data_IF_926616648314
#
_entry.id   IF_926616648314
#
_cell.length_a   1.000
_cell.length_b   1.000
_cell.length_c   1.000
_cell.angle_alpha   90.00
_cell.angle_beta   90.00
_cell.angle_gamma   90.00
#
_symmetry.space_group_name_H-M   'P 1'
#
loop_
_entity.id
_entity.type
_entity.pdbx_description
1 polymer ?
#
# COMPACT_ATOMS: atom_id res chain seq x y z
N UNK A 1 28.44 -31.37 26.40
CA UNK A 1 27.66 -31.46 25.03
C UNK A 1 27.06 -30.43 24.38
N UNK A 2 27.51 -30.29 23.28
CA UNK A 2 26.67 -28.74 22.77
C UNK A 2 25.13 -29.15 21.73
N UNK A 3 24.32 -28.93 22.05
CA UNK A 3 23.11 -29.54 21.80
C UNK A 3 22.67 -29.06 21.04
N UNK A 4 22.12 -29.96 20.19
CA UNK A 4 21.83 -30.24 18.71
C UNK A 4 20.50 -29.55 18.59
N UNK A 5 19.84 -28.27 18.40
CA UNK A 5 18.54 -27.84 18.33
C UNK A 5 18.24 -28.38 16.63
N UNK A 6 17.25 -29.11 16.10
CA UNK A 6 16.53 -29.21 14.79
C UNK A 6 15.32 -27.93 14.79
N UNK A 7 15.91 -27.05 13.74
CA UNK A 7 15.11 -26.39 13.71
C UNK A 7 13.63 -27.11 12.87
N UNK A 8 12.53 -27.06 13.69
CA UNK A 8 11.10 -27.75 13.50
C UNK A 8 10.68 -26.82 12.53
N UNK A 9 10.47 -25.46 12.79
CA UNK A 9 9.91 -24.25 12.42
C UNK A 9 10.22 -23.87 11.07
N UNK A 10 10.87 -24.55 10.03
CA UNK A 10 11.35 -23.80 8.82
C UNK A 10 10.04 -23.61 8.20
N UNK A 11 8.99 -24.07 8.14
CA UNK A 11 7.80 -24.20 7.39
C UNK A 11 6.74 -22.97 7.91
N UNK A 12 6.81 -22.65 9.04
CA UNK A 12 5.94 -21.80 9.49
C UNK A 12 6.66 -20.77 9.27
N UNK A 13 8.00 -20.54 9.66
CA UNK A 13 8.81 -19.33 9.44
C UNK A 13 8.88 -18.97 8.08
N UNK A 14 9.15 -19.99 7.09
CA UNK A 14 8.79 -19.35 5.56
C UNK A 14 7.49 -19.00 5.16
N UNK A 15 6.23 -19.27 5.78
CA UNK A 15 5.04 -19.12 5.56
C UNK A 15 4.67 -17.70 5.92
N UNK A 16 5.73 -17.37 7.04
CA UNK A 16 5.34 -15.90 7.90
C UNK A 16 6.35 -14.92 7.22
N UNK A 17 7.37 -15.30 6.59
CA UNK A 17 7.66 -14.15 5.87
C UNK A 17 7.25 -14.17 4.79
N UNK A 18 6.47 -14.62 3.64
CA UNK A 18 5.75 -14.76 2.57
C UNK A 18 4.42 -13.66 2.93
N UNK A 19 3.87 -14.07 4.12
CA UNK A 19 2.43 -13.36 4.59
C UNK A 19 3.29 -12.15 4.96
N UNK A 20 4.04 -11.70 5.39
CA UNK A 20 5.00 -10.03 5.29
C UNK A 20 5.51 -9.79 3.85
N UNK A 21 5.68 -10.43 3.32
CA UNK A 21 6.26 -9.85 2.05
C UNK A 21 4.83 -9.56 0.71
N UNK A 22 3.41 -10.11 1.75
CA UNK A 22 2.42 -10.39 0.31
C UNK A 22 2.17 -8.67 0.28
N UNK A 23 1.86 -7.97 -0.95
CA UNK A 23 1.50 -6.35 -1.07
C UNK A 23 -0.13 -6.38 -0.79
N UNK A 24 -0.48 -7.11 -1.01
CA UNK A 24 -2.33 -7.49 -0.77
C UNK A 24 -2.84 -7.49 1.06
N UNK A 25 -1.43 -7.39 1.99
CA UNK A 25 -1.67 -6.85 3.13
C UNK A 25 -1.66 -5.30 3.40
N UNK A 26 -1.29 -4.07 2.70
CA UNK A 26 -1.30 -2.78 2.39
C UNK A 26 -2.45 -2.49 1.57
N UNK A 27 -3.13 -3.76 0.17
CA UNK A 27 -3.82 -3.26 0.08
C UNK A 27 -5.39 -3.21 0.85
N UNK A 28 -5.66 -4.68 1.37
CA UNK A 28 -6.26 -4.81 2.57
C UNK A 28 -6.47 -3.49 3.93
N UNK A 29 -5.46 -3.11 3.91
CA UNK A 29 -5.15 -2.15 5.35
C UNK A 29 -6.07 -0.95 4.99
N UNK A 30 -5.69 -0.54 3.33
CA UNK A 30 -6.26 0.50 2.79
C UNK A 30 -7.31 0.35 2.36
N UNK A 31 -8.17 -0.31 1.95
CA UNK A 31 -9.37 -0.96 1.63
C UNK A 31 -9.74 -0.82 2.60
N UNK A 32 -9.88 -0.81 4.20
CA UNK A 32 -10.51 -0.97 5.37
C UNK A 32 -10.62 0.40 5.66
N UNK A 33 -9.86 1.12 5.02
CA UNK A 33 -9.63 2.98 5.66
C UNK A 33 -9.47 3.82 4.34
N UNK A 34 -10.56 3.33 3.11
CA UNK A 34 -9.99 3.86 1.98
C UNK A 34 -10.39 5.80 2.58
N UNK A 35 -11.51 6.12 3.24
CA UNK A 35 -11.59 7.60 2.80
C UNK A 35 -11.18 8.17 4.47
N UNK A 36 -10.98 9.51 4.36
CA UNK A 36 -10.30 9.95 5.82
C UNK A 36 -11.73 10.48 6.78
N UNK A 37 -11.93 9.57 7.66
CA UNK A 37 -13.08 9.83 8.58
C UNK A 37 -12.86 11.17 9.16
N UNK A 38 -11.93 12.52 8.85
CA UNK A 38 -12.03 13.12 10.04
C UNK A 38 -13.67 14.72 9.18
N UNK A 39 -14.12 15.25 10.45
CA UNK A 39 -15.11 16.14 9.94
C UNK A 39 -14.46 17.77 9.11
N UNK A 40 -15.40 17.93 8.12
CA UNK A 40 -15.52 18.66 7.37
C UNK A 40 -14.24 20.18 8.11
N UNK A 41 -13.32 20.10 7.85
CA UNK A 41 -12.82 21.18 8.54
C UNK A 41 -12.60 22.67 7.03
N UNK A 42 -12.52 24.07 7.53
CA UNK A 42 -12.43 24.81 6.54
C UNK A 42 -10.69 24.70 5.88
N UNK A 43 -11.03 24.83 4.58
CA UNK A 43 -9.99 24.59 2.92
C UNK A 43 -9.91 23.45 2.75
N UNK A 44 -10.90 22.69 2.88
CA UNK A 44 -11.01 21.19 1.81
C UNK A 44 -10.45 20.04 3.06
N UNK A 45 -11.50 18.80 3.14
CA UNK A 45 -11.00 17.65 3.22
C UNK A 45 -10.74 16.74 2.13
N UNK A 46 -8.96 16.12 2.75
CA UNK A 46 -8.62 14.90 2.26
C UNK A 46 -10.10 13.78 2.10
N UNK A 47 -10.19 13.70 0.69
CA UNK A 47 -11.47 12.50 0.49
C UNK A 47 -10.63 10.95 0.85
N UNK A 48 -9.60 10.95 0.44
CA UNK A 48 -8.99 10.05 0.22
C UNK A 48 -8.01 9.70 2.03
N UNK A 49 -7.54 8.63 2.82
CA UNK A 49 -6.77 8.59 3.56
C UNK A 49 -5.30 8.57 3.15
N UNK A 50 -4.74 8.84 3.99
CA UNK A 50 -2.72 8.66 3.96
C UNK A 50 -2.47 7.64 3.61
N UNK A 51 -3.17 6.46 3.85
CA UNK A 51 -2.87 5.04 3.92
C UNK A 51 -3.25 4.78 2.10
N UNK A 52 -3.99 5.06 1.44
CA UNK A 52 -4.06 4.79 0.12
C UNK A 52 -2.99 5.84 -1.23
N UNK A 53 -2.89 6.68 -0.32
CA UNK A 53 -1.50 7.76 -0.96
C UNK A 53 -0.25 6.86 -0.80
N UNK A 54 -0.28 6.40 0.33
CA UNK A 54 0.87 5.29 0.47
C UNK A 54 1.05 4.12 -0.42
N UNK A 55 -0.14 3.49 0.05
CA UNK A 55 -0.22 2.41 -0.89
C UNK A 55 -0.42 2.48 -2.58
N UNK A 56 -0.31 3.78 -2.93
CA UNK A 56 -0.90 4.30 -4.17
C UNK A 56 1.09 3.84 -4.73
N UNK A 57 2.17 4.89 -4.16
CA UNK A 57 3.60 4.94 -3.91
C UNK A 57 3.94 3.53 -3.38
N UNK A 58 3.58 2.88 -2.74
CA UNK A 58 3.70 1.41 -2.66
C UNK A 58 4.10 0.18 -3.88
N UNK A 59 2.75 0.65 -4.69
CA UNK A 59 2.70 -0.07 -6.03
C UNK A 59 3.67 0.62 -7.12
N UNK A 60 3.79 1.71 -7.09
CA UNK A 60 4.75 2.52 -7.92
C UNK A 60 6.09 1.94 -7.39
N UNK A 61 6.49 1.86 -6.85
CA UNK A 61 8.11 1.11 -5.84
C UNK A 61 7.81 -0.20 -6.67
N UNK A 62 7.09 -0.83 -5.60
CA UNK A 62 6.81 -3.01 -6.08
C UNK A 62 7.19 -2.72 -7.50
N UNK A 63 6.27 -2.13 -8.35
CA UNK A 63 6.41 -2.81 -9.96
C UNK A 63 7.14 -2.18 -10.88
N UNK A 64 7.72 -0.81 -10.15
CA UNK A 64 8.46 0.05 -11.05
C UNK A 64 7.71 0.86 -12.50
N UNK A 65 6.41 0.75 -11.56
CA UNK A 65 5.33 1.56 -13.10
C UNK A 65 5.21 2.76 -13.09
N UNK A 66 4.55 3.81 -13.67
CA UNK A 66 4.86 5.45 -13.89
C UNK A 66 3.55 5.41 -13.07
N UNK A 67 3.27 6.46 -11.99
CA UNK A 67 2.17 7.10 -11.03
C UNK A 67 0.70 7.25 -11.76
N UNK A 68 0.68 7.63 -12.82
CA UNK A 68 -0.17 7.57 -13.79
C UNK A 68 -1.26 6.17 -13.94
N UNK A 69 0.06 5.24 -14.73
CA UNK A 69 -0.48 3.85 -14.71
C UNK A 69 -0.73 2.71 -13.73
N UNK A 70 -0.24 3.61 -12.37
CA UNK A 70 -0.96 2.43 -11.04
C UNK A 70 -2.40 2.88 -10.92
N UNK A 71 -2.44 4.79 -10.89
CA UNK A 71 -3.77 4.74 -11.09
C UNK A 71 -4.79 3.82 -11.95
N UNK A 72 -4.39 3.59 -12.88
CA UNK A 72 -5.20 2.87 -13.90
C UNK A 72 -5.33 1.28 -12.98
N UNK A 73 -4.03 0.63 -12.76
CA UNK A 73 -3.73 -0.51 -12.21
C UNK A 73 -4.71 -0.83 -11.16
N UNK A 74 -4.60 -0.01 -10.03
CA UNK A 74 -5.34 -0.05 -8.88
C UNK A 74 -6.83 -0.25 -9.41
N UNK A 75 -7.29 0.73 -10.32
CA UNK A 75 -9.15 0.93 -10.81
C UNK A 75 -9.50 -0.48 -11.56
N UNK A 76 -8.72 -0.83 -12.48
CA UNK A 76 -8.49 -2.19 -12.42
C UNK A 76 -8.80 -3.29 -11.77
N UNK A 77 -7.94 -3.25 -10.70
CA UNK A 77 -8.01 -3.94 -9.76
C UNK A 77 -9.06 -4.18 -8.71
N UNK A 78 -9.28 -3.12 -8.53
CA UNK A 78 -11.07 -2.51 -7.66
C UNK A 78 -11.85 -3.42 -7.98
N UNK A 79 -12.24 -3.12 -9.58
CA UNK A 79 -12.88 -3.61 -10.33
C UNK A 79 -13.41 -5.18 -10.24
N UNK A 80 -11.85 -5.61 -10.47
CA UNK A 80 -12.43 -7.06 -10.83
C UNK A 80 -12.40 -8.11 -9.12
N UNK A 81 -11.89 -7.30 -8.34
CA UNK A 81 -12.43 -7.68 -7.27
C UNK A 81 -14.31 -7.08 -6.25
N UNK A 82 -14.90 -6.16 -7.19
CA UNK A 82 -16.04 -5.69 -7.38
C UNK A 82 -16.45 -4.96 -5.98
N UNK A 83 -15.68 -3.91 -5.76
CA UNK A 83 -15.30 -3.13 -5.23
C UNK A 83 -15.42 -1.69 -5.86
N UNK A 84 -16.23 -1.24 -5.71
CA UNK A 84 -16.91 0.41 -5.81
C UNK A 84 -16.61 1.44 -4.96
N UNK A 85 -14.97 1.35 -5.67
CA UNK A 85 -13.86 2.73 -4.83
C UNK A 85 -13.56 3.51 -5.79
N UNK A 86 -13.93 5.05 -4.94
CA UNK A 86 -13.27 5.99 -6.51
C UNK A 86 -11.90 5.96 -6.29
N UNK A 87 -10.97 5.94 -6.93
CA UNK A 87 -9.73 5.75 -7.26
C UNK A 87 -9.01 7.24 -6.85
N UNK A 88 -8.01 7.71 -6.35
CA UNK A 88 -7.40 8.98 -6.03
C UNK A 88 -6.38 9.54 -7.37
N UNK A 89 -6.47 10.69 -7.85
CA UNK A 89 -6.16 11.11 -8.95
C UNK A 89 -4.11 11.10 -8.92
N UNK A 90 -3.56 10.78 -10.20
CA UNK A 90 -1.99 11.18 -9.67
C UNK A 90 -1.48 12.11 -9.19
N UNK A 91 -2.27 13.39 -9.62
CA UNK A 91 -2.08 14.99 -8.72
C UNK A 91 -2.22 14.91 -7.41
N UNK A 92 -3.44 14.48 -6.59
CA UNK A 92 -3.83 14.51 -5.84
C UNK A 92 -2.38 13.29 -4.75
N UNK A 93 -2.32 12.21 -5.29
CA UNK A 93 -1.71 11.56 -4.34
C UNK A 93 -0.39 12.13 -4.32
N UNK A 94 0.59 12.41 -5.32
CA UNK A 94 2.13 13.20 -5.95
C UNK A 94 2.17 14.06 -4.26
N UNK A 95 1.37 15.35 -4.91
CA UNK A 95 1.18 16.15 -3.74
C UNK A 95 1.26 15.77 -2.33
N UNK A 96 0.51 15.11 -2.26
CA UNK A 96 -0.33 14.68 -0.75
C UNK A 96 1.23 13.84 -0.32
N UNK A 97 1.42 13.26 -0.74
CA UNK A 97 2.83 11.66 -0.90
C UNK A 97 3.83 13.27 -0.16
N UNK A 98 4.51 14.21 -0.98
CA UNK A 98 5.11 15.34 -0.53
C UNK A 98 4.63 16.22 0.78
N UNK A 99 3.72 15.90 0.86
CA UNK A 99 3.53 16.56 2.50
C UNK A 99 3.49 15.67 3.61
N UNK A 100 3.17 14.28 3.19
CA UNK A 100 3.54 12.96 4.10
C UNK A 100 4.85 13.14 4.68
N UNK A 101 6.25 13.57 3.53
CA UNK A 101 7.85 13.90 3.75
C UNK A 101 8.48 12.02 4.12
N UNK A 102 7.28 11.16 3.77
CA UNK A 102 8.40 9.95 3.60
C UNK A 102 8.96 9.47 2.19
N UNK A 103 9.84 9.16 2.69
CA UNK A 103 11.01 8.86 2.00
C UNK A 103 11.55 7.32 1.66
N UNK A 104 11.23 6.87 0.55
CA UNK A 104 11.18 5.27 -0.06
C UNK A 104 12.70 5.39 -0.46
N UNK A 105 13.58 4.60 0.34
CA UNK A 105 14.47 3.68 -0.46
C UNK A 105 14.34 2.52 -1.26
N UNK A 106 14.51 3.08 -2.76
CA UNK A 106 14.52 1.73 -3.09
C UNK A 106 16.04 1.40 -3.64
N UNK A 107 16.75 0.42 -2.86
CA UNK A 107 17.42 -0.59 -3.05
C UNK A 107 17.83 -1.49 -3.83
N UNK A 108 17.01 -1.78 -4.34
CA UNK A 108 16.75 -2.55 -5.66
C UNK A 108 17.65 -2.10 -7.09
N UNK A 109 18.55 -2.64 -7.65
CA UNK A 109 19.10 -2.65 -8.66
C UNK A 109 18.27 -2.22 -10.08
#
# INVERSE_FOLDING_TARGET
MPQKMRVSNCHEYNKFLQERGSIFCYINDAIENWYENCPKMQGGNYIYSDKVVILVHIIVSFFRIGLRQTVGFIKGYLQQIGRDLAVISYSQASRRFKKLNIKINDCRK
#
